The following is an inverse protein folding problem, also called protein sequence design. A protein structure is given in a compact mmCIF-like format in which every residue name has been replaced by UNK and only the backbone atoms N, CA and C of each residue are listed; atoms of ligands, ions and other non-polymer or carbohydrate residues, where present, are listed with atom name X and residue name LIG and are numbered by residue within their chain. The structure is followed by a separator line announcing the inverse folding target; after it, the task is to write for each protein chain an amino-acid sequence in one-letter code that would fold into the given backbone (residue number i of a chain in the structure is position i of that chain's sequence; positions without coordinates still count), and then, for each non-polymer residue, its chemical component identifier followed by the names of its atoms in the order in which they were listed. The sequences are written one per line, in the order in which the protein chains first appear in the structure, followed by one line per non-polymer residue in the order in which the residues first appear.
data_IF_781661211690
#
_entry.id   IF_781661211690
#
_cell.length_a   1.000
_cell.length_b   1.000
_cell.length_c   1.000
_cell.angle_alpha   90.00
_cell.angle_beta   90.00
_cell.angle_gamma   90.00
#
_symmetry.space_group_name_H-M   'P 1'
#
loop_
_entity.id
_entity.type
_entity.pdbx_description
1 polymer ?
#
# COMPACT_ATOMS: atom_id res chain seq x y z
N UNK A 1 0.64 9.59 2.97
CA UNK A 1 0.00 8.75 2.29
C UNK A 1 0.68 7.59 2.01
N UNK A 2 0.56 5.99 2.26
CA UNK A 2 0.40 4.90 1.81
C UNK A 2 -0.79 4.37 1.38
N UNK A 3 -0.43 4.02 -0.50
CA UNK A 3 -1.49 2.73 -0.31
C UNK A 3 -0.45 1.64 -1.23
N UNK A 4 -0.98 0.45 -0.80
CA UNK A 4 -0.43 -1.32 -0.81
C UNK A 4 -1.12 -1.72 -1.75
N UNK A 5 -1.19 -2.17 -3.14
CA UNK A 5 -1.54 -2.53 -4.70
C UNK A 5 -1.26 -4.19 -4.58
N UNK A 6 -1.96 -5.31 -3.97
CA UNK A 6 -1.56 -6.72 -4.06
C UNK A 6 -1.89 -7.25 -4.97
N UNK A 7 -3.21 -7.17 -5.74
CA UNK A 7 -4.57 -8.20 -6.35
C UNK A 7 -4.72 -7.55 -7.50
N UNK A 8 -4.18 -6.55 -7.81
CA UNK A 8 -4.27 -5.81 -9.07
C UNK A 8 -3.37 -6.87 -10.50
N UNK A 9 -3.96 -7.04 -11.61
CA UNK A 9 -3.14 -7.68 -12.15
C UNK A 9 -3.09 -7.20 -13.66
N UNK A 10 -2.01 -7.00 -13.99
CA UNK A 10 -1.70 -5.69 -14.86
C UNK A 10 -2.00 -5.85 -16.29
N UNK A 11 -2.02 -7.33 -16.76
CA UNK A 11 -2.68 -8.06 -17.99
C UNK A 11 -4.34 -7.94 -17.98
N UNK A 12 -5.12 -8.25 -16.63
CA UNK A 12 -5.93 -7.89 -17.01
C UNK A 12 -6.40 -6.65 -16.03
N UNK A 13 -6.90 -5.69 -16.43
CA UNK A 13 -6.95 -4.36 -15.39
C UNK A 13 -8.44 -3.93 -14.83
N UNK A 14 -8.24 -4.14 -13.54
CA UNK A 14 -9.81 -4.05 -13.04
C UNK A 14 -10.14 -2.23 -13.44
N UNK A 15 -10.93 -2.12 -14.23
CA UNK A 15 -11.22 -0.28 -14.45
C UNK A 15 -12.77 -0.08 -13.99
N UNK A 16 -12.28 0.06 -12.74
CA UNK A 16 -14.03 0.57 -11.66
C UNK A 16 -14.63 2.15 -12.80
N UNK A 17 -15.78 1.77 -13.00
CA UNK A 17 -16.57 2.79 -13.43
C UNK A 17 -16.38 4.60 -12.67
N UNK A 18 -16.04 4.70 -11.96
CA UNK A 18 -15.23 6.06 -11.34
C UNK A 18 -14.35 6.40 -11.96
N UNK A 19 -12.95 5.49 -12.51
CA UNK A 19 -11.83 6.08 -12.79
C UNK A 19 -12.04 6.83 -13.96
N UNK A 20 -12.89 7.27 -14.25
CA UNK A 20 -13.30 7.54 -15.85
C UNK A 20 -12.45 7.57 -17.09
N UNK A 21 -11.45 6.65 -17.15
CA UNK A 21 -10.64 6.21 -18.16
C UNK A 21 -11.07 4.89 -18.85
N UNK A 22 -11.08 4.55 -19.84
CA UNK A 22 -10.98 2.90 -20.39
C UNK A 22 -9.75 2.17 -20.84
N UNK A 23 -9.72 1.32 -21.22
CA UNK A 23 -8.58 0.57 -21.31
C UNK A 23 -7.95 1.34 -22.87
N UNK A 24 -8.49 1.58 -23.90
CA UNK A 24 -7.51 2.18 -24.84
C UNK A 24 -6.68 3.89 -24.15
N UNK A 25 -7.42 4.54 -23.24
CA UNK A 25 -6.55 5.27 -22.69
C UNK A 25 -5.77 4.68 -21.59
N UNK A 26 -5.85 3.84 -20.91
CA UNK A 26 -4.97 3.37 -20.14
C UNK A 26 -3.41 2.85 -20.69
N UNK A 27 -3.31 1.85 -22.38
CA UNK A 27 -2.86 1.28 -22.86
C UNK A 27 -2.20 2.37 -23.32
N UNK A 28 -2.47 4.17 -23.89
CA UNK A 28 -1.78 4.95 -24.24
C UNK A 28 -0.89 5.74 -23.37
N UNK A 29 -1.62 5.63 -22.31
CA UNK A 29 -1.42 6.12 -20.84
C UNK A 29 0.08 5.48 -19.99
N UNK A 30 0.02 4.21 -20.36
CA UNK A 30 1.29 3.89 -20.53
C UNK A 30 2.28 3.16 -21.07
N UNK A 31 2.15 3.53 -22.34
CA UNK A 31 2.79 3.67 -23.00
C UNK A 31 3.84 5.03 -23.12
N UNK A 32 3.06 6.24 -22.90
CA UNK A 32 3.53 7.45 -22.58
C UNK A 32 4.42 7.74 -21.58
N UNK A 33 4.05 6.94 -20.62
CA UNK A 33 4.84 6.66 -18.80
C UNK A 33 6.02 6.17 -19.56
N UNK A 34 6.77 5.31 -20.09
CA UNK A 34 7.82 4.84 -20.16
C UNK A 34 8.71 5.27 -21.81
N UNK A 35 8.01 6.33 -22.23
CA UNK A 35 8.80 7.26 -23.38
C UNK A 35 9.93 7.44 -23.07
N UNK A 36 10.84 7.54 -23.32
CA UNK A 36 12.16 8.58 -23.30
C UNK A 36 12.36 9.49 -24.05
N UNK A 37 11.30 9.80 -24.72
CA UNK A 37 11.19 11.30 -25.69
C UNK A 37 10.90 12.34 -25.40
N UNK A 38 10.87 13.55 -24.61
CA UNK A 38 10.18 14.47 -24.51
C UNK A 38 9.43 15.00 -24.83
N UNK A 39 9.51 15.21 -26.10
CA UNK A 39 8.14 15.82 -27.03
C UNK A 39 7.69 17.05 -26.64
N UNK A 40 8.46 17.68 -26.34
CA UNK A 40 8.25 19.08 -25.86
C UNK A 40 7.61 19.17 -24.42
N UNK A 41 7.68 18.24 -23.43
CA UNK A 41 7.87 18.26 -22.20
C UNK A 41 8.96 18.74 -21.85
N UNK A 42 8.99 19.50 -20.07
CA UNK A 42 10.21 19.60 -19.53
C UNK A 42 10.84 18.16 -19.07
N UNK A 43 9.93 17.02 -19.00
CA UNK A 43 10.36 15.29 -18.92
C UNK A 43 9.45 14.53 -18.96
N UNK A 44 9.93 12.97 -19.10
CA UNK A 44 9.26 11.92 -18.74
C UNK A 44 9.53 11.26 -18.30
N UNK A 45 9.02 10.13 -17.29
CA UNK A 45 9.42 9.25 -16.52
C UNK A 45 9.77 7.76 -17.10
N UNK A 46 9.26 7.79 -18.47
CA UNK A 46 10.89 6.65 -19.30
C UNK A 46 12.05 7.36 -19.75
N UNK A 47 12.17 9.08 -19.84
CA UNK A 47 13.33 9.50 -19.69
C UNK A 47 14.20 9.30 -18.22
N UNK A 48 13.04 9.17 -16.95
CA UNK A 48 13.84 9.14 -16.14
C UNK A 48 14.48 7.77 -15.90
N UNK A 49 13.15 6.81 -15.73
CA UNK A 49 13.69 5.53 -15.58
C UNK A 49 14.57 4.51 -16.87
N UNK A 50 14.60 4.58 -17.74
CA UNK A 50 15.30 3.81 -18.83
C UNK A 50 16.17 4.37 -19.54
N UNK A 51 16.69 5.94 -19.76
CA UNK A 51 17.80 6.94 -20.21
C UNK A 51 17.97 7.78 -19.47
N UNK A 52 18.50 8.10 -18.00
CA UNK A 52 18.75 9.09 -16.97
C UNK A 52 20.22 9.24 -17.39
N UNK A 53 20.62 10.59 -18.36
CA UNK A 53 21.64 10.78 -19.37
C UNK A 53 22.43 9.44 -19.97
N UNK A 54 21.94 8.50 -20.75
CA UNK A 54 22.88 7.34 -20.86
C UNK A 54 22.59 6.26 -20.01
N UNK A 55 22.00 6.59 -18.64
CA UNK A 55 21.96 5.56 -17.23
C UNK A 55 20.41 5.12 -17.80
N UNK A 56 20.17 3.31 -17.69
CA UNK A 56 19.15 2.75 -17.64
C UNK A 56 19.01 2.05 -16.04
N UNK A 57 18.23 2.88 -16.08
CA UNK A 57 18.15 2.38 -14.25
C UNK A 57 17.24 0.95 -14.03
N UNK A 58 16.50 0.97 -14.90
CA UNK A 58 15.51 -0.43 -14.42
C UNK A 58 16.41 -1.44 -14.82
N UNK A 59 17.26 -1.45 -15.96
CA UNK A 59 18.42 -2.56 -15.98
C UNK A 59 19.20 -3.18 -15.28
N UNK A 60 19.91 -1.75 -14.44
CA UNK A 60 20.77 -1.79 -13.65
C UNK A 60 19.87 -2.73 -11.77
N UNK A 61 18.61 -2.44 -11.65
CA UNK A 61 17.34 -2.93 -11.03
C UNK A 61 17.76 -4.62 -10.94
N UNK A 62 17.21 -5.44 -12.22
CA UNK A 62 17.26 -6.11 -12.75
C UNK A 62 18.43 -6.92 -12.21
N UNK A 63 19.57 -6.68 -12.89
CA UNK A 63 20.98 -6.91 -12.99
C UNK A 63 21.25 -7.02 -11.34
N UNK A 64 20.93 -6.24 -10.66
CA UNK A 64 20.99 -6.38 -9.20
C UNK A 64 20.46 -7.54 -8.59
N UNK A 65 19.71 -7.83 -8.95
CA UNK A 65 18.03 -8.45 -8.26
C UNK A 65 18.57 -9.75 -8.95
N UNK A 66 18.80 -10.14 -10.15
CA UNK A 66 19.39 -11.43 -10.86
C UNK A 66 20.57 -11.86 -10.18
N UNK A 67 21.47 -11.12 -9.43
CA UNK A 67 23.15 -11.71 -9.10
C UNK A 67 22.66 -12.05 -7.59
N UNK A 68 21.90 -10.88 -6.71
CA UNK A 68 22.01 -11.31 -5.75
C UNK A 68 20.44 -10.95 -5.20
N UNK A 69 19.53 -11.84 -5.03
CA UNK A 69 18.12 -11.16 -4.62
C UNK A 69 17.65 -10.07 -3.22
N UNK A 70 18.49 -10.27 -2.29
CA UNK A 70 18.51 -9.70 -1.24
C UNK A 70 19.11 -8.30 -1.37
N UNK A 71 19.25 -7.86 -2.65
CA UNK A 71 19.77 -6.51 -2.97
C UNK A 71 19.29 -5.04 -2.59
N UNK A 72 19.88 -4.49 -1.72
CA UNK A 72 19.01 -3.32 -0.98
C UNK A 72 19.34 -1.95 -1.69
N UNK A 73 20.18 -2.32 -2.63
CA UNK A 73 20.12 -1.01 -3.73
C UNK A 73 19.51 -1.45 -4.84
N UNK A 74 18.62 -2.35 -5.49
CA UNK A 74 17.57 -1.52 -6.37
C UNK A 74 16.70 -0.71 -7.05
N UNK A 75 17.71 0.52 -6.80
CA UNK A 75 17.00 1.98 -6.95
C UNK A 75 17.16 2.76 -8.13
N UNK A 76 15.54 3.73 -8.09
CA UNK A 76 15.89 4.50 -9.32
C UNK A 76 15.08 5.80 -8.99
N UNK A 77 16.53 6.67 -9.05
CA UNK A 77 15.99 8.29 -8.59
C UNK A 77 15.47 8.98 -9.85
N UNK A 78 14.53 9.72 -9.75
CA UNK A 78 13.75 10.54 -10.84
C UNK A 78 14.13 12.27 -10.85
N UNK A 79 14.67 12.26 -9.77
CA UNK A 79 14.93 14.18 -9.67
C UNK A 79 16.34 13.96 -10.02
N UNK A 80 16.25 14.97 -11.13
CA UNK A 80 17.75 15.40 -11.43
C UNK A 80 17.85 16.49 -10.64
N UNK A 81 18.84 17.08 -9.79
CA UNK A 81 19.21 18.47 -8.60
C UNK A 81 19.01 18.97 -9.27
N UNK A 82 20.38 19.23 -10.68
CA UNK A 82 20.77 20.11 -11.39
C UNK A 82 20.03 20.85 -12.64
N UNK A 83 18.43 20.20 -12.93
CA UNK A 83 17.51 20.61 -13.79
C UNK A 83 16.22 20.82 -12.67
N UNK A 84 15.74 20.07 -11.62
CA UNK A 84 14.79 19.95 -11.62
C UNK A 84 14.54 21.03 -9.99
N UNK A 85 15.52 21.51 -9.65
CA UNK A 85 15.43 22.69 -8.53
C UNK A 85 15.31 23.91 -9.49
N UNK A 86 15.85 24.37 -10.42
CA UNK A 86 16.04 24.94 -11.57
C UNK A 86 15.47 25.52 -12.53
N UNK A 87 14.10 26.17 -11.48
CA UNK A 87 13.57 26.58 -12.79
C UNK A 87 14.23 27.87 -14.31
N UNK A 88 13.02 27.47 -15.42
CA UNK A 88 14.24 28.04 -16.62
C UNK A 88 14.14 29.60 -16.20
N UNK A 89 15.51 30.19 -16.54
CA UNK A 89 14.97 31.72 -16.62
C UNK A 89 14.50 32.79 -17.44
N UNK A 90 14.76 31.98 -18.67
CA UNK A 90 13.86 32.67 -20.02
C UNK A 90 12.31 33.04 -19.80
N UNK A 91 11.82 32.17 -18.95
CA UNK A 91 10.40 31.90 -19.09
C UNK A 91 9.37 32.88 -18.24
N UNK A 92 7.97 33.25 -19.00
CA UNK A 92 7.02 33.99 -17.93
C UNK A 92 6.95 33.59 -16.75
N UNK A 93 6.68 34.02 -15.82
CA UNK A 93 6.24 33.73 -14.12
C UNK A 93 4.29 33.81 -14.60
N UNK A 94 3.73 32.71 -13.79
CA UNK A 94 2.53 32.60 -14.18
C UNK A 94 1.87 33.51 -12.79
N UNK A 95 0.53 34.54 -13.06
CA UNK A 95 0.09 35.16 -11.99
C UNK A 95 0.48 34.35 -10.39
N UNK A 96 0.39 33.39 -10.21
CA UNK A 96 0.57 32.87 -8.66
C UNK A 96 1.90 32.28 -8.66
N UNK A 97 2.76 33.11 -8.72
CA UNK A 97 4.46 33.16 -8.90
C UNK A 97 5.30 31.95 -9.45
N UNK A 98 4.62 30.69 -9.99
CA UNK A 98 5.10 29.53 -10.31
C UNK A 98 5.56 30.06 -11.84
N UNK A 99 6.52 29.44 -11.90
CA UNK A 99 7.19 29.34 -13.86
C UNK A 99 6.61 28.63 -14.77
N UNK A 100 5.88 29.64 -15.71
CA UNK A 100 4.95 29.32 -16.95
C UNK A 100 5.60 27.53 -17.71
N UNK A 101 4.82 26.61 -17.39
CA UNK A 101 5.37 25.29 -18.22
C UNK A 101 6.47 24.48 -17.60
N UNK A 102 7.00 25.11 -16.50
CA UNK A 102 8.45 24.02 -15.63
C UNK A 102 7.20 23.19 -15.12
N UNK A 103 7.70 21.98 -15.24
CA UNK A 103 6.84 20.80 -14.60
C UNK A 103 8.41 19.60 -14.45
N UNK A 104 8.05 19.20 -12.77
CA UNK A 104 9.51 18.58 -12.70
C UNK A 104 8.70 17.17 -11.79
N UNK A 105 9.24 16.14 -11.92
CA UNK A 105 8.66 14.99 -11.43
C UNK A 105 8.34 14.38 -10.40
N UNK A 106 6.49 14.19 -10.48
CA UNK A 106 5.73 13.73 -9.37
C UNK A 106 6.60 12.93 -8.41
N UNK A 107 6.74 11.49 -9.66
CA UNK A 107 7.32 10.46 -8.81
C UNK A 107 8.89 10.75 -8.93
N UNK A 108 9.60 10.52 -7.62
CA UNK A 108 10.90 11.32 -7.21
C UNK A 108 11.90 9.63 -6.76
N UNK A 109 11.19 8.40 -6.79
CA UNK A 109 11.85 7.51 -6.22
C UNK A 109 11.56 6.23 -6.46
N UNK A 110 11.96 4.63 -6.95
CA UNK A 110 11.37 3.44 -7.25
C UNK A 110 12.31 2.79 -6.32
N UNK A 111 11.87 1.75 -5.32
CA UNK A 111 13.13 0.56 -5.01
C UNK A 111 12.26 -0.69 -5.13
N UNK A 112 13.01 -1.58 -5.31
CA UNK A 112 12.57 -3.27 -5.91
C UNK A 112 13.27 -3.77 -4.39
N UNK A 113 12.27 -4.88 -4.02
CA UNK A 113 13.16 -5.98 -3.04
C UNK A 113 12.74 -7.25 -3.16
N UNK A 114 13.49 -8.06 -3.71
CA UNK A 114 12.95 -9.25 -3.49
C UNK A 114 12.59 -10.15 -1.53
N UNK A 115 11.27 -10.54 -1.41
CA UNK A 115 10.98 -11.14 -0.18
C UNK A 115 10.14 -12.44 -0.85
N UNK A 116 11.39 -13.69 0.00
CA UNK A 116 10.75 -15.00 -0.55
C UNK A 116 10.80 -14.93 -2.33
N UNK A 117 9.80 -15.74 -2.74
CA UNK A 117 9.66 -15.58 -4.74
C UNK A 117 8.94 -14.42 -5.16
N UNK A 118 8.49 -13.26 -3.74
CA UNK A 118 7.96 -11.63 -4.59
C UNK A 118 8.78 -10.79 -4.78
N UNK A 119 8.76 -9.87 -5.53
CA UNK A 119 9.43 -8.96 -6.32
C UNK A 119 8.47 -7.51 -5.91
N UNK A 120 8.97 -7.18 -4.39
CA UNK A 120 7.91 -5.78 -4.18
C UNK A 120 8.38 -4.62 -4.70
N UNK A 121 7.64 -3.74 -4.93
CA UNK A 121 7.76 -2.69 -5.64
C UNK A 121 7.70 -1.22 -4.26
N UNK A 122 8.24 -0.11 -4.31
CA UNK A 122 7.98 1.11 -3.47
C UNK A 122 8.19 2.11 -4.49
N UNK A 123 6.95 3.08 -4.26
CA UNK A 123 7.25 4.09 -5.51
C UNK A 123 6.99 5.44 -5.08
N UNK A 124 8.02 6.44 -4.42
CA UNK A 124 7.67 7.62 -3.22
C UNK A 124 7.23 8.82 -4.65
N UNK A 125 6.33 9.65 -4.30
CA UNK A 125 5.82 10.77 -4.76
C UNK A 125 5.90 11.76 -4.09
N UNK A 126 6.53 12.79 -4.36
CA UNK A 126 6.95 14.19 -3.71
C UNK A 126 5.09 14.81 -3.49
N UNK A 127 4.82 14.85 -4.84
CA UNK A 127 3.45 15.32 -4.64
C UNK A 127 2.19 14.25 -5.66
N UNK A 128 1.09 14.22 -5.44
CA UNK A 128 -0.05 13.08 -6.08
C UNK A 128 -1.04 13.34 -6.20
N UNK A 129 -1.20 13.74 -7.39
CA UNK A 129 -3.02 14.17 -7.59
C UNK A 129 -3.39 12.49 -7.80
N UNK A 130 -4.59 12.28 -6.27
CA UNK A 130 -5.02 11.19 -5.53
C UNK A 130 -6.15 10.91 -6.76
N UNK A 131 -6.74 11.57 -7.15
CA UNK A 131 -7.96 11.36 -7.97
C UNK A 131 -7.43 11.53 -9.58
N UNK A 132 -7.02 12.13 -10.45
CA UNK A 132 -6.93 11.97 -11.29
C UNK A 132 -5.52 11.51 -12.20
N UNK A 133 -4.78 11.74 -11.36
CA UNK A 133 -3.52 11.36 -11.60
C UNK A 133 -2.79 10.25 -11.45
N UNK A 134 -2.61 9.97 -10.19
CA UNK A 134 -2.81 8.38 -8.97
C UNK A 134 -2.96 7.00 -9.78
N UNK A 135 -4.27 7.00 -10.78
CA UNK A 135 -4.69 5.63 -10.46
C UNK A 135 -4.31 5.02 -11.93
N UNK A 136 -3.99 6.06 -13.07
CA UNK A 136 -3.07 6.05 -14.25
C UNK A 136 -1.43 5.96 -13.52
N UNK A 137 -0.97 6.43 -12.69
CA UNK A 137 0.59 6.01 -12.50
C UNK A 137 0.46 5.04 -12.11
N UNK A 138 -0.20 4.46 -11.03
CA UNK A 138 -0.51 3.52 -10.20
C UNK A 138 -0.64 1.99 -11.13
N UNK A 139 -1.34 1.81 -12.00
CA UNK A 139 -1.27 0.95 -13.13
C UNK A 139 -0.05 0.66 -14.30
N UNK A 140 0.34 1.95 -14.11
CA UNK A 140 1.73 2.41 -15.48
C UNK A 140 3.10 1.44 -14.17
N UNK A 141 3.39 1.99 -12.85
CA UNK A 141 4.16 0.95 -11.99
C UNK A 141 3.59 -0.37 -12.13
N UNK A 142 2.77 -0.60 -11.99
CA UNK A 142 2.29 -2.04 -11.54
C UNK A 142 2.69 -2.61 -13.15
N UNK A 143 2.58 -2.36 -14.42
CA UNK A 143 3.26 -3.21 -15.48
C UNK A 143 4.70 -2.54 -15.44
N UNK A 144 5.50 -1.73 -14.95
CA UNK A 144 6.61 -2.01 -14.56
C UNK A 144 7.44 -2.93 -13.60
N UNK A 145 6.41 -3.05 -12.65
CA UNK A 145 7.02 -4.18 -11.60
C UNK A 145 7.03 -5.43 -12.12
N UNK A 146 5.67 -5.56 -12.71
CA UNK A 146 5.58 -7.34 -13.69
C UNK A 146 6.36 -6.95 -14.57
N UNK A 147 6.99 -6.49 -15.29
CA UNK A 147 8.41 -6.56 -16.00
C UNK A 147 9.64 -6.84 -15.63
N UNK A 148 10.07 -6.24 -14.12
CA UNK A 148 10.97 -6.30 -13.25
C UNK A 148 10.91 -7.75 -12.85
N UNK A 149 9.58 -7.91 -12.24
CA UNK A 149 9.19 -9.40 -11.62
C UNK A 149 9.64 -10.95 -12.61
N UNK A 150 9.57 -10.13 -14.06
CA UNK A 150 9.45 -11.58 -14.74
C UNK A 150 11.02 -11.68 -15.42
N UNK A 151 11.60 -10.38 -15.43
CA UNK A 151 13.21 -10.31 -15.73
C UNK A 151 13.89 -11.34 -14.80
N UNK A 152 13.73 -11.18 -13.36
CA UNK A 152 14.23 -11.28 -12.34
C UNK A 152 13.83 -12.70 -11.42
N UNK A 153 12.84 -13.34 -13.02
CA UNK A 153 12.65 -14.79 -12.31
C UNK A 153 11.97 -14.82 -10.74
N UNK A 154 10.96 -13.88 -10.34
CA UNK A 154 10.23 -13.44 -9.29
C UNK A 154 8.61 -13.50 -9.41
N UNK A 155 7.56 -13.78 -8.68
CA UNK A 155 6.26 -13.60 -8.52
C UNK A 155 5.64 -11.80 -8.23
N UNK A 156 5.17 -11.36 -8.69
CA UNK A 156 4.44 -9.87 -8.82
C UNK A 156 4.13 -9.83 -6.85
N UNK A 157 5.20 -9.79 -6.25
CA UNK A 157 4.40 -8.79 -4.90
C UNK A 157 3.84 -7.72 -4.48
N UNK A 158 3.53 -6.94 -3.56
CA UNK A 158 2.94 -5.62 -3.37
C UNK A 158 3.79 -5.03 -4.16
N UNK A 159 2.80 -3.36 -4.95
CA UNK A 159 3.23 -2.19 -5.10
C UNK A 159 2.49 -1.74 -3.81
N UNK A 160 3.58 -0.22 -3.38
CA UNK A 160 2.96 0.91 -2.01
C UNK A 160 3.40 1.69 -2.79
N UNK A 161 2.70 2.69 -3.31
CA UNK A 161 2.95 4.24 -3.29
C UNK A 161 2.88 5.26 -2.32
N UNK A 162 3.79 5.62 -1.89
CA UNK A 162 4.35 7.08 -0.88
C UNK A 162 4.02 8.03 -1.70
N UNK A 163 2.84 8.75 -0.98
CA UNK A 163 2.62 10.38 -1.61
C UNK A 163 2.89 10.69 -0.28
N UNK A 164 4.14 12.22 -0.60
CA UNK A 164 4.71 12.93 0.24
C UNK A 164 3.19 13.75 0.50
N UNK A 165 3.33 15.10 -0.47
CA UNK A 165 1.75 15.68 -0.64
C UNK A 165 1.00 14.72 -1.16
N UNK A 166 -0.41 14.27 -0.70
CA UNK A 166 -1.88 13.84 -1.57
C UNK A 166 -2.66 14.95 -1.76
N UNK A 167 -3.07 15.08 -2.74
CA UNK A 167 -4.08 16.47 -3.00
C UNK A 167 -5.07 15.46 -3.67
N UNK A 168 -5.97 16.75 -3.99
CA UNK A 168 -7.39 16.39 -4.84
C UNK A 168 -7.54 18.04 -5.32
N UNK A 169 -7.39 18.08 -6.46
CA UNK A 169 -7.41 19.70 -6.99
C UNK A 169 -9.37 19.89 -6.97
N UNK A 170 -9.42 20.99 -6.33
CA UNK A 170 -10.87 21.75 -6.37
C UNK A 170 -11.73 21.04 -7.22
N UNK A 171 -11.30 21.34 -8.40
CA UNK A 171 -12.21 20.71 -9.71
C UNK A 171 -12.75 19.60 -9.73
N UNK A 172 -12.37 18.80 -9.25
CA UNK A 172 -12.57 17.31 -9.17
C UNK A 172 -13.16 16.66 -7.50
N UNK A 173 -13.01 17.74 -6.56
CA UNK A 173 -13.38 17.85 -5.23
C UNK A 173 -14.78 17.04 -4.70
N UNK A 174 -15.70 17.73 -5.53
CA UNK A 174 -16.73 17.50 -5.81
C UNK A 174 -17.52 16.21 -6.24
N UNK A 175 -16.68 15.59 -7.09
CA UNK A 175 -16.78 13.93 -7.99
C UNK A 175 -15.80 13.05 -6.83
N UNK A 176 -14.85 13.54 -6.29
CA UNK A 176 -14.39 12.97 -5.67
C UNK A 176 -15.57 12.01 -4.64
N UNK A 177 -16.09 13.47 -4.09
CA UNK A 177 -16.73 13.37 -3.10
C UNK A 177 -18.28 11.95 -3.12
N UNK A 178 -18.60 11.84 -4.26
CA UNK A 178 -19.26 11.49 -5.06
C UNK A 178 -18.66 10.00 -5.22
N UNK A 179 -17.47 9.79 -5.80
CA UNK A 179 -17.16 8.03 -5.50
C UNK A 179 -17.29 7.44 -4.71
N UNK A 180 -16.70 8.62 -3.38
CA UNK A 180 -16.26 8.33 -1.87
C UNK A 180 -18.29 7.94 -1.56
N UNK A 181 -19.21 8.45 -1.37
CA UNK A 181 -20.26 8.12 -1.08
C UNK A 181 -20.90 7.26 -1.34
N UNK A 182 -20.82 6.75 -2.79
CA UNK A 182 -21.55 5.83 -3.44
C UNK A 182 -20.44 4.22 -3.26
N UNK A 183 -19.57 4.41 -3.20
CA UNK A 183 -18.66 3.27 -3.11
C UNK A 183 -17.73 2.87 -1.55
N UNK A 184 -17.65 3.91 -0.44
CA UNK A 184 -17.40 3.54 0.73
C UNK A 184 -18.57 2.97 1.36
N UNK A 185 -18.41 1.71 1.78
CA UNK A 185 -19.18 1.16 2.65
C UNK A 185 -18.43 -0.05 3.80
N UNK A 186 -19.24 -0.10 5.14
CA UNK A 186 -18.49 -0.78 6.14
C UNK A 186 -17.43 -2.51 5.11
N UNK A 187 -17.68 -2.81 4.45
CA UNK A 187 -17.38 -4.02 4.33
C UNK A 187 -15.42 -3.87 3.99
N UNK A 188 -15.02 -2.59 3.59
CA UNK A 188 -13.58 -1.90 3.82
C UNK A 188 -12.98 -2.05 5.27
N UNK A 189 -13.60 -2.39 6.67
CA UNK A 189 -13.39 -2.27 7.69
C UNK A 189 -13.19 -4.05 7.82
N UNK A 190 -13.78 -4.81 7.36
CA UNK A 190 -14.27 -6.06 7.58
C UNK A 190 -12.67 -7.07 6.52
N UNK A 191 -11.66 -6.73 6.53
CA UNK A 191 -10.66 -7.04 5.83
C UNK A 191 -9.84 -8.13 6.63
N UNK A 192 -9.00 -9.04 6.20
CA UNK A 192 -8.32 -9.97 6.62
C UNK A 192 -6.90 -9.08 6.96
N UNK A 193 -6.41 -9.06 7.89
CA UNK A 193 -5.09 -8.44 8.50
C UNK A 193 -4.14 -9.22 7.66
N UNK A 194 -3.15 -7.72 7.05
CA UNK A 194 -2.14 -9.04 6.39
C UNK A 194 -1.00 -9.83 7.49
N UNK A 195 -1.07 -9.66 8.74
CA UNK A 195 -0.12 -9.91 9.48
C UNK A 195 -0.45 -11.22 10.16
N UNK A 196 -1.91 -11.51 10.18
CA UNK A 196 -2.62 -12.78 10.60
C UNK A 196 -3.60 -12.90 11.17
N UNK A 197 -3.94 -13.98 11.56
CA UNK A 197 -5.44 -14.57 12.03
C UNK A 197 -5.13 -14.53 13.63
N UNK A 198 -6.77 -14.51 14.51
CA UNK A 198 -6.02 -15.01 15.92
C UNK A 198 -7.58 -16.21 16.55
N UNK A 199 -6.78 -16.84 17.42
CA UNK A 199 -8.36 -17.58 18.45
C UNK A 199 -8.34 -16.95 19.21
N UNK A 200 -9.70 -17.33 20.69
CA UNK A 200 -9.84 -16.62 21.68
C UNK A 200 -10.17 -17.75 22.48
N UNK A 201 -9.64 -18.49 23.42
CA UNK A 201 -10.39 -19.66 24.05
C UNK A 201 -10.46 -19.04 25.68
N UNK A 202 -11.67 -19.76 26.53
CA UNK A 202 -10.89 -19.91 27.83
C UNK A 202 -10.94 -21.09 28.31
N UNK A 203 -9.78 -21.22 29.13
CA UNK A 203 -8.78 -22.71 29.48
C UNK A 203 -9.04 -22.21 31.39
N UNK A 204 -10.21 -22.53 31.88
CA UNK A 204 -10.19 -22.45 33.39
C UNK A 204 -10.69 -21.05 33.62
N UNK A 205 -9.87 -20.45 34.41
CA UNK A 205 -10.50 -18.75 34.92
C UNK A 205 -9.67 -17.89 33.69
N UNK A 206 -8.43 -18.54 32.73
CA UNK A 206 -7.79 -17.79 31.65
C UNK A 206 -8.51 -17.62 30.30
N UNK A 207 -8.18 -16.36 29.90
CA UNK A 207 -8.10 -16.17 28.59
C UNK A 207 -7.24 -16.44 28.27
N UNK A 208 -7.10 -16.75 26.77
CA UNK A 208 -5.82 -16.98 26.03
C UNK A 208 -5.92 -16.52 24.34
N UNK A 209 -5.47 -16.18 24.41
CA UNK A 209 -5.59 -15.33 22.51
C UNK A 209 -4.24 -16.15 21.95
N UNK A 210 -4.39 -16.55 20.97
CA UNK A 210 -3.09 -16.94 19.82
C UNK A 210 -3.63 -16.78 18.90
N UNK A 211 -2.58 -16.11 18.04
CA UNK A 211 -2.36 -15.51 16.46
C UNK A 211 -1.08 -16.38 16.03
N UNK A 212 -1.64 -16.64 14.11
CA UNK A 212 -1.41 -17.55 13.24
C UNK A 212 -1.25 -16.64 12.58
N UNK A 213 -0.15 -17.32 11.38
CA UNK A 213 0.69 -16.42 10.30
C UNK A 213 -0.77 -16.34 9.64
N UNK A 214 -1.00 -15.26 8.63
CA UNK A 214 -1.66 -15.43 7.46
C UNK A 214 -2.11 -16.69 6.89
N UNK A 215 -1.71 -18.04 6.34
CA UNK A 215 -2.07 -18.58 5.91
C UNK A 215 -2.46 -19.84 6.92
N UNK A 216 -2.37 -19.26 8.26
CA UNK A 216 -2.31 -20.31 9.36
C UNK A 216 -1.63 -21.57 9.79
N UNK A 217 -0.62 -21.45 8.86
CA UNK A 217 0.46 -22.50 8.99
C UNK A 217 0.97 -22.35 10.36
N UNK A 218 1.47 -21.81 10.71
CA UNK A 218 2.08 -21.10 11.52
C UNK A 218 1.51 -20.31 13.19
N UNK A 219 2.18 -20.72 14.08
CA UNK A 219 1.47 -19.85 15.56
C UNK A 219 2.71 -18.60 15.57
N UNK A 220 2.45 -17.40 15.46
CA UNK A 220 3.39 -16.11 15.78
C UNK A 220 3.44 -15.99 17.35
N UNK A 221 2.28 -15.93 18.07
CA UNK A 221 2.50 -15.69 19.40
C UNK A 221 0.98 -15.96 20.24
N UNK A 222 1.42 -16.59 21.78
CA UNK A 222 0.41 -16.72 22.87
C UNK A 222 0.19 -15.95 23.68
N UNK A 223 -1.12 -15.26 24.17
CA UNK A 223 -1.05 -14.40 25.34
C UNK A 223 -1.71 -15.03 26.28
N UNK A 224 -1.66 -15.10 27.70
CA UNK A 224 -3.16 -15.50 28.89
C UNK A 224 -2.99 -14.78 29.33
N UNK A 225 -4.27 -14.46 30.11
CA UNK A 225 -4.50 -13.53 31.70
C UNK A 225 -5.60 -13.93 31.91
N UNK A 226 -5.56 -14.36 33.08
CA UNK A 226 -6.57 -14.48 34.02
C UNK A 226 -7.75 -13.57 33.92
N UNK A 227 -8.77 -14.21 33.56
CA UNK A 227 -9.95 -13.14 32.89
C UNK A 227 -10.90 -12.58 34.34
N UNK A 228 -10.59 -12.92 35.52
CA UNK A 228 -10.59 -12.38 37.11
C UNK A 228 -10.03 -11.07 37.09
N UNK A 229 -9.17 -11.01 36.45
CA UNK A 229 -8.17 -9.60 36.76
C UNK A 229 -9.25 -8.68 36.16
N UNK A 230 -8.88 -7.26 37.03
CA UNK A 230 -9.52 -5.81 36.37
C UNK A 230 -9.01 -5.59 35.24
N UNK A 231 -9.67 -5.36 34.20
CA UNK A 231 -9.24 -5.25 33.12
C UNK A 231 -8.52 -6.07 31.91
N UNK A 232 -8.88 -7.56 32.31
CA UNK A 232 -8.39 -8.39 31.49
C UNK A 232 -7.87 -8.35 29.73
N UNK A 233 -8.79 -8.15 29.35
CA UNK A 233 -9.02 -7.67 27.93
C UNK A 233 -8.13 -6.48 27.62
N UNK A 234 -8.13 -5.30 28.11
CA UNK A 234 -7.75 -4.62 27.89
C UNK A 234 -6.23 -4.95 27.96
N UNK A 235 -5.67 -5.59 28.52
CA UNK A 235 -4.39 -5.84 29.09
C UNK A 235 -4.16 -6.80 27.80
N UNK A 236 -4.39 -7.57 27.78
CA UNK A 236 -4.43 -8.83 26.58
C UNK A 236 -4.00 -7.82 25.15
N UNK A 237 -5.09 -6.77 24.70
CA UNK A 237 -5.39 -5.91 23.79
C UNK A 237 -3.99 -5.22 23.90
N UNK A 238 -3.10 -4.85 24.59
CA UNK A 238 -2.11 -3.79 25.35
C UNK A 238 -1.02 -5.09 24.90
N UNK A 239 -0.84 -6.40 24.80
CA UNK A 239 0.30 -6.87 24.99
C UNK A 239 0.27 -7.34 23.00
N UNK A 240 -1.05 -7.63 22.89
CA UNK A 240 -1.30 -7.56 21.32
C UNK A 240 -0.33 -6.76 20.64
N UNK A 241 -1.29 -5.28 21.01
CA UNK A 241 -0.62 -4.14 20.14
C UNK A 241 0.79 -3.74 20.17
N UNK A 242 1.37 -4.03 21.38
CA UNK A 242 2.67 -3.92 21.92
C UNK A 242 3.81 -4.56 21.27
N UNK A 243 3.07 -5.73 20.60
CA UNK A 243 4.09 -6.87 19.71
C UNK A 243 3.67 -6.63 17.97
N UNK A 244 2.88 -6.11 17.77
CA UNK A 244 2.69 -5.24 16.40
C UNK A 244 2.05 -6.52 15.77
N UNK A 245 0.81 -7.45 16.45
CA UNK A 245 0.61 -8.57 15.81
C UNK A 245 -1.33 -7.90 15.20
N UNK A 246 -1.20 -7.28 14.88
CA UNK A 246 -2.47 -6.48 14.42
C UNK A 246 -1.45 -5.20 13.46
N UNK A 247 -2.43 -4.88 12.26
CA UNK A 247 -2.24 -3.99 11.36
C UNK A 247 -3.66 -3.74 10.76
N UNK A 248 -4.43 -4.00 10.52
CA UNK A 248 -6.10 -3.12 10.28
C UNK A 248 -6.31 -3.54 11.59
N UNK A 249 -6.95 -2.12 11.63
CA UNK A 249 -8.33 -1.23 12.80
C UNK A 249 -9.47 -1.81 13.30
N UNK A 250 -10.14 -2.51 11.69
CA UNK A 250 -10.80 -3.74 11.69
C UNK A 250 -11.11 -4.62 12.43
N UNK A 251 -9.87 -5.71 12.18
CA UNK A 251 -9.19 -6.66 13.21
C UNK A 251 -9.07 -6.21 14.43
N UNK A 252 -8.53 -5.07 15.10
CA UNK A 252 -8.45 -4.43 16.35
C UNK A 252 -9.68 -4.43 16.90
N UNK A 253 -11.01 -3.79 15.85
CA UNK A 253 -11.92 -3.39 16.95
C UNK A 253 -12.26 -4.73 17.05
N UNK A 254 -12.40 -5.97 16.08
CA UNK A 254 -12.98 -7.32 16.57
C UNK A 254 -12.34 -7.82 17.92
N UNK A 255 -11.10 -8.13 17.91
CA UNK A 255 -10.20 -8.39 18.68
C UNK A 255 -10.52 -7.94 20.19
N UNK A 256 -10.66 -6.61 20.33
CA UNK A 256 -11.16 -5.91 21.58
C UNK A 256 -12.32 -6.08 21.89
N UNK A 257 -13.60 -6.14 20.86
CA UNK A 257 -14.76 -6.81 21.14
C UNK A 257 -14.77 -8.52 21.88
N UNK A 258 -14.12 -9.40 21.44
CA UNK A 258 -13.93 -10.60 21.56
C UNK A 258 -13.65 -10.91 22.92
N UNK A 259 -12.01 -9.78 23.04
CA UNK A 259 -11.27 -10.04 24.51
C UNK A 259 -12.56 -9.43 25.52
N UNK A 260 -13.49 -8.89 25.35
CA UNK A 260 -14.02 -8.10 26.53
C UNK A 260 -15.46 -8.57 26.77
N UNK A 261 -15.81 -9.69 25.64
CA UNK A 261 -16.85 -10.36 26.02
C UNK A 261 -16.21 -12.09 26.62
N UNK A 262 -15.06 -12.53 26.22
CA UNK A 262 -14.43 -13.27 26.77
C UNK A 262 -13.97 -12.90 28.74
N UNK A 263 -13.66 -12.11 28.68
CA UNK A 263 -13.35 -11.56 30.45
C UNK A 263 -14.94 -11.15 30.53
N UNK A 264 -15.68 -11.58 30.23
CA UNK A 264 -17.62 -10.81 30.65
C UNK A 264 -17.64 -12.48 31.10
N UNK A 265 -17.36 -13.60 30.30
CA UNK A 265 -17.84 -14.58 30.31
C UNK A 265 -17.09 -15.44 31.53
N UNK A 266 -15.94 -15.08 32.06
CA UNK A 266 -15.03 -15.33 32.88
C UNK A 266 -15.91 -14.92 34.38
N UNK A 267 -16.04 -13.49 34.19
CA UNK A 267 -16.62 -12.70 35.24
C UNK A 267 -17.86 -13.13 35.92
N UNK A 268 -18.79 -13.91 34.77
CA UNK A 268 -19.95 -13.69 34.67
C UNK A 268 -20.64 -15.89 34.98
N UNK A 269 -19.28 -16.23 34.80
CA UNK A 269 -19.83 -17.74 34.50
C UNK A 269 -20.43 -18.03 33.44
N UNK A 270 -20.24 -17.27 32.83
CA UNK A 270 -20.55 -17.64 31.12
C UNK A 270 -19.88 -18.86 30.26
N UNK A 271 -21.15 -19.16 29.17
CA UNK A 271 -19.68 -19.96 28.15
C UNK A 271 -19.81 -19.05 26.97
N UNK A 272 -17.91 -18.93 26.94
CA UNK A 272 -18.02 -18.28 25.56
C UNK A 272 -17.06 -18.91 24.45
N UNK A 273 -17.88 -18.77 23.19
CA UNK A 273 -17.52 -19.14 22.35
C UNK A 273 -17.03 -18.31 21.02
N UNK A 274 -16.02 -18.37 20.59
CA UNK A 274 -15.75 -16.93 19.90
C UNK A 274 -16.68 -16.65 18.51
N UNK A 275 -17.23 -15.48 18.53
CA UNK A 275 -18.02 -15.06 17.37
C UNK A 275 -19.58 -15.67 17.36
N UNK A 276 -19.68 -16.39 18.93
CA UNK A 276 -20.93 -16.77 18.95
C UNK A 276 -21.39 -15.68 20.17
N UNK A 277 -22.98 -16.04 20.51
CA UNK A 277 -23.15 -15.45 21.56
C UNK A 277 -23.26 -15.57 23.03
N UNK A 278 -22.69 -15.36 24.17
CA UNK A 278 -22.63 -15.30 25.70
C UNK A 278 -24.14 -16.58 26.07
N UNK A 279 -23.29 -17.24 26.59
CA UNK A 279 -24.35 -18.89 26.63
C UNK A 279 -24.34 -19.16 27.88
N UNK A 280 -25.31 -19.25 28.80
CA UNK A 280 -25.39 -20.27 30.36
C UNK A 280 -25.02 -21.74 29.87
N UNK A 281 -24.29 -22.21 31.13
CA UNK A 281 -23.62 -23.66 31.12
C UNK A 281 -25.86 -24.05 30.83
#
# INVERSE_FOLDING_TARGET
MSIVIEKEDPKSPKLEPFLKFGKEGLDLYIKGFFDTEKSGSSYTYGERILDWDGIDQKKIMVEKLSRFPFDRGALAVLWKPHRDNYPPTETEMAQNGQTKGWQVPCLVMIMGQCIGDNFHMTAVFRNNDIYGGWPLNAFALRNLQQNIAVEVGKNLGALTTISHIAEIYEIDYEDAKKVVAENDSLARTCLYDTRGYYTISIEGEDIVVTFFTPDGSEELATFRENGKKPKAARDLCAMVLRDMLLSELGAAADLGRQLAKAETAVKLGLVFEQDQPLRLE
#
